data_IF_021054296196
#
_entry.id   IF_021054296196
#
_cell.length_a   1.000
_cell.length_b   1.000
_cell.length_c   1.000
_cell.angle_alpha   90.00
_cell.angle_beta   90.00
_cell.angle_gamma   90.00
#
_symmetry.space_group_name_H-M   'P 1'
#
loop_
_entity.id
_entity.type
_entity.pdbx_description
1 polymer ?
#
# COMPACT_ATOMS: atom_id res chain seq x y z
N UNK A 1 -1.02 -36.12 6.09
CA UNK A 1 -1.39 -35.19 6.84
C UNK A 1 -1.34 -33.70 6.38
N UNK A 2 -2.41 -33.32 6.21
CA UNK A 2 -2.83 -32.26 5.28
C UNK A 2 -2.87 -31.33 6.59
N UNK A 3 -1.73 -30.26 6.70
CA UNK A 3 -1.74 -29.19 7.61
C UNK A 3 -2.99 -28.48 7.64
N UNK A 4 -3.52 -27.88 8.38
CA UNK A 4 -4.85 -27.21 8.76
C UNK A 4 -4.50 -26.06 8.19
N UNK A 5 -5.70 -25.25 7.95
CA UNK A 5 -5.68 -23.34 7.26
C UNK A 5 -5.05 -22.74 8.39
N UNK A 6 -5.08 -23.09 9.95
CA UNK A 6 -4.95 -22.30 11.07
C UNK A 6 -3.44 -22.49 11.36
N UNK A 7 -3.44 -23.81 11.00
CA UNK A 7 -1.52 -24.10 11.31
C UNK A 7 -0.66 -23.12 9.85
N UNK A 8 -1.43 -23.23 8.77
CA UNK A 8 -0.75 -22.34 7.79
C UNK A 8 -0.49 -20.89 8.80
N UNK A 9 -2.26 -20.58 8.64
CA UNK A 9 -1.44 -18.73 9.13
C UNK A 9 -1.19 -18.43 10.69
N UNK A 10 -1.27 -19.01 10.92
CA UNK A 10 -0.26 -19.07 12.16
C UNK A 10 1.32 -19.20 11.59
N UNK A 11 1.68 -20.03 11.22
CA UNK A 11 3.20 -19.53 10.81
C UNK A 11 3.29 -18.57 9.73
N UNK A 12 2.90 -18.42 8.85
CA UNK A 12 3.14 -17.30 8.10
C UNK A 12 2.37 -15.97 8.61
N UNK A 13 1.72 -15.53 9.32
CA UNK A 13 1.76 -14.25 10.01
C UNK A 13 2.76 -13.69 10.72
N UNK A 14 3.52 -14.43 11.37
CA UNK A 14 5.39 -13.65 11.99
C UNK A 14 5.91 -13.24 10.46
N UNK A 15 6.24 -14.04 9.91
CA UNK A 15 6.78 -14.32 8.43
C UNK A 15 6.52 -12.79 7.71
N UNK A 16 5.10 -12.52 7.52
CA UNK A 16 4.86 -11.72 6.91
C UNK A 16 4.76 -10.21 8.07
N UNK A 17 4.68 -10.13 9.10
CA UNK A 17 5.06 -8.88 9.62
C UNK A 17 6.64 -8.38 9.62
N UNK A 18 7.22 -9.48 9.31
CA UNK A 18 8.71 -9.01 9.26
C UNK A 18 9.53 -8.60 8.07
N UNK A 19 8.22 -9.60 6.88
CA UNK A 19 8.26 -9.02 5.74
C UNK A 19 8.16 -7.71 5.30
N UNK A 20 7.01 -7.13 6.10
CA UNK A 20 6.10 -6.22 5.81
C UNK A 20 6.57 -4.85 6.36
N UNK A 21 7.72 -5.41 7.64
CA UNK A 21 8.53 -4.14 8.06
C UNK A 21 10.39 -4.15 7.42
N UNK A 22 10.27 -4.78 6.73
CA UNK A 22 12.12 -5.21 5.84
C UNK A 22 11.11 -3.91 4.61
N UNK A 23 9.98 -4.26 4.12
CA UNK A 23 9.93 -3.73 3.34
C UNK A 23 9.51 -2.35 3.07
N UNK A 24 8.71 -1.94 3.96
CA UNK A 24 8.50 -0.56 4.15
C UNK A 24 9.45 0.36 4.84
N UNK A 25 10.38 0.06 5.65
CA UNK A 25 11.20 0.93 6.70
C UNK A 25 12.43 0.57 6.26
N UNK A 26 13.14 -0.53 5.57
CA UNK A 26 14.20 -0.85 5.30
C UNK A 26 14.78 -0.36 3.82
N UNK A 27 14.34 -1.34 3.09
CA UNK A 27 14.50 -1.66 1.56
C UNK A 27 14.11 0.02 0.98
N UNK A 28 14.96 0.74 0.89
CA UNK A 28 14.63 1.54 -0.71
C UNK A 28 14.83 1.45 -1.90
N UNK A 29 13.62 2.20 -2.86
CA UNK A 29 13.35 1.34 -3.92
C UNK A 29 13.66 2.63 -5.43
N UNK A 30 14.16 2.37 -6.42
CA UNK A 30 14.55 2.58 -7.46
C UNK A 30 13.62 3.77 -8.15
N UNK A 31 12.21 3.44 -8.00
CA UNK A 31 11.43 3.54 -8.27
C UNK A 31 10.15 4.71 -7.73
N UNK A 32 10.58 4.72 -6.32
CA UNK A 32 10.50 5.72 -5.02
C UNK A 32 11.71 6.81 -5.13
N UNK A 33 12.69 7.00 -6.00
CA UNK A 33 14.06 8.15 -5.67
C UNK A 33 14.72 7.08 -4.99
N UNK A 34 15.40 6.00 -4.89
CA UNK A 34 15.95 5.51 -3.70
C UNK A 34 15.46 5.61 -2.43
N UNK A 35 14.01 6.22 -2.03
CA UNK A 35 13.72 5.99 -0.64
C UNK A 35 12.74 4.52 -0.20
N UNK A 36 12.40 4.11 0.99
CA UNK A 36 11.76 3.44 1.33
C UNK A 36 10.14 3.90 1.11
N UNK A 37 9.38 2.94 1.26
CA UNK A 37 8.01 3.68 0.70
C UNK A 37 7.12 4.06 2.05
N UNK A 38 7.92 4.04 3.52
CA UNK A 38 7.43 4.70 4.58
C UNK A 38 7.93 6.18 4.50
N UNK A 39 9.24 6.13 4.18
CA UNK A 39 9.81 7.86 3.50
C UNK A 39 8.88 8.50 2.64
N UNK A 40 8.93 7.76 1.46
CA UNK A 40 7.83 8.25 0.21
C UNK A 40 6.36 8.72 0.76
N UNK A 41 5.91 8.07 1.35
CA UNK A 41 4.81 8.46 1.96
C UNK A 41 4.56 9.58 2.74
N UNK A 42 5.38 9.70 3.85
CA UNK A 42 5.95 10.85 4.85
C UNK A 42 6.33 12.19 3.81
N UNK A 43 6.73 12.16 2.62
CA UNK A 43 6.88 13.30 1.72
C UNK A 43 5.96 13.50 1.59
N UNK A 44 4.92 12.74 0.65
CA UNK A 44 3.65 12.82 0.13
C UNK A 44 2.29 13.84 1.09
N UNK A 45 2.52 13.10 2.22
CA UNK A 45 1.90 13.67 3.55
C UNK A 45 1.92 15.35 3.91
N UNK A 46 3.67 15.60 3.48
CA UNK A 46 3.99 17.44 3.86
C UNK A 46 3.79 17.91 2.87
N UNK A 47 3.51 17.12 1.43
CA UNK A 47 3.60 17.75 0.36
C UNK A 47 2.07 18.12 -0.44
N UNK A 48 0.89 17.75 0.44
CA UNK A 48 -0.55 18.27 0.22
C UNK A 48 -0.99 19.68 1.04
N UNK A 49 -1.00 20.37 0.04
CA UNK A 49 -1.60 21.69 1.08
C UNK A 49 -3.03 21.47 0.97
N UNK A 50 -3.48 21.18 2.67
CA UNK A 50 -4.86 20.60 3.23
C UNK A 50 -6.36 21.37 2.66
N UNK A 51 -6.19 21.09 1.27
CA UNK A 51 -7.33 21.34 0.99
C UNK A 51 -8.32 21.16 2.00
N UNK A 52 -9.56 21.89 1.95
CA UNK A 52 -10.86 21.93 2.90
C UNK A 52 -10.91 20.75 2.41
N UNK A 53 -11.51 19.82 3.12
CA UNK A 53 -12.03 18.78 3.45
C UNK A 53 -13.49 19.24 3.22
N UNK A 54 -14.44 18.97 2.14
CA UNK A 54 -15.57 19.70 2.07
C UNK A 54 -16.40 18.48 2.09
N UNK A 55 -17.14 18.36 3.54
CA UNK A 55 -18.15 17.34 4.07
C UNK A 55 -19.02 16.73 2.87
N UNK A 56 -18.71 17.45 1.67
CA UNK A 56 -20.50 16.99 0.57
C UNK A 56 -19.77 15.34 -0.33
N UNK A 57 -18.64 15.02 -0.03
CA UNK A 57 -17.92 14.14 -1.11
C UNK A 57 -17.65 12.49 -1.06
N UNK A 58 -18.37 11.79 -0.74
CA UNK A 58 -17.85 10.12 -0.48
C UNK A 58 -16.60 10.01 -1.31
N UNK A 59 -15.67 9.73 -0.80
CA UNK A 59 -13.94 8.97 -1.02
C UNK A 59 -14.58 8.24 -2.28
N UNK A 60 -14.74 8.49 -3.24
CA UNK A 60 -14.79 7.36 -4.54
C UNK A 60 -13.04 7.14 -4.94
N UNK A 61 -12.41 6.22 -4.67
CA UNK A 61 -10.70 5.96 -5.37
C UNK A 61 -12.05 5.49 -6.76
N UNK A 62 -11.55 6.81 -7.73
CA UNK A 62 -12.26 6.72 -9.26
C UNK A 62 -10.91 5.69 -9.82
N UNK A 63 -10.58 4.13 -9.32
CA UNK A 63 -10.24 3.55 -10.28
C UNK A 63 -10.62 4.10 -12.02
N UNK A 64 -10.15 4.52 -12.81
CA UNK A 64 -10.28 5.05 -13.72
C UNK A 64 -10.68 3.62 -14.55
N UNK A 65 -11.25 2.98 -15.12
CA UNK A 65 -11.69 1.88 -16.14
C UNK A 65 -11.36 2.42 -17.89
N UNK A 66 -10.19 2.10 -18.27
CA UNK A 66 -9.87 2.45 -19.31
C UNK A 66 -11.17 2.08 -20.72
N UNK A 67 -11.55 2.79 -21.65
CA UNK A 67 -12.78 2.25 -22.02
C UNK A 67 -12.31 1.20 -22.95
N UNK A 68 -12.96 -0.33 -23.33
CA UNK A 68 -12.64 -1.33 -24.13
C UNK A 68 -13.52 -0.87 -25.20
N UNK A 69 -12.50 -0.61 -26.44
CA UNK A 69 -13.24 -0.50 -28.03
C UNK A 69 -13.36 -1.75 -28.17
N UNK A 70 -14.57 -2.19 -28.65
CA UNK A 70 -15.06 -3.33 -29.84
C UNK A 70 -14.81 -2.43 -31.00
N UNK A 71 -14.12 -2.80 -31.68
CA UNK A 71 -14.13 -3.15 -33.25
C UNK A 71 -14.79 -4.80 -34.04
#
# INVERSE_FOLDING_TARGET
MSRTFSAINNQRRPLLGNFWSSYNHIRPHSSLGGLTPAEFAAQKKSSTPMAPLDPAHPFTCSLNPKPRTST
#
